data_IF_629110497444
#
_entry.id   IF_629110497444
#
_cell.length_a   1.000
_cell.length_b   1.000
_cell.length_c   1.000
_cell.angle_alpha   90.00
_cell.angle_beta   90.00
_cell.angle_gamma   90.00
#
_symmetry.space_group_name_H-M   'P 1'
#
loop_
_entity.id
_entity.type
_entity.pdbx_description
1 polymer ?
#
# COMPACT_ATOMS: atom_id res chain seq x y z
N UNK A 1 16.15 -25.08 -33.44
CA UNK A 1 17.51 -24.92 -32.30
C UNK A 1 16.71 -23.12 -32.10
N UNK A 2 16.26 -22.89 -30.82
CA UNK A 2 16.78 -22.85 -29.28
C UNK A 2 18.24 -22.01 -29.47
N UNK A 3 17.86 -20.89 -29.23
CA UNK A 3 19.09 -20.11 -28.08
C UNK A 3 18.14 -18.95 -27.43
N UNK A 4 18.15 -19.09 -26.30
CA UNK A 4 17.57 -18.32 -24.91
C UNK A 4 18.60 -17.75 -24.39
N UNK A 5 18.79 -16.64 -24.11
CA UNK A 5 19.49 -16.08 -22.74
C UNK A 5 18.55 -14.91 -22.10
N UNK A 6 18.90 -15.65 -20.52
CA UNK A 6 17.92 -14.79 -19.65
C UNK A 6 18.79 -13.54 -18.76
N UNK A 7 18.03 -13.08 -18.06
CA UNK A 7 18.31 -12.20 -16.45
C UNK A 7 19.47 -10.83 -17.45
N UNK A 8 19.26 -9.79 -15.93
CA UNK A 8 17.89 -9.48 -15.24
C UNK A 8 18.62 -7.80 -15.00
N UNK A 9 17.45 -7.10 -14.36
CA UNK A 9 17.36 -5.93 -13.81
C UNK A 9 16.58 -5.85 -12.58
N UNK A 10 17.20 -6.19 -11.43
CA UNK A 10 16.60 -5.74 -10.27
C UNK A 10 17.21 -4.04 -9.82
N UNK A 11 16.10 -3.59 -9.08
CA UNK A 11 17.31 -2.41 -8.96
C UNK A 11 15.56 -1.63 -7.76
N UNK A 12 16.29 -1.52 -6.61
CA UNK A 12 14.96 -1.19 -5.44
C UNK A 12 14.94 0.07 -5.24
N UNK A 13 14.26 0.75 -4.80
CA UNK A 13 14.01 1.86 -4.34
C UNK A 13 13.16 1.64 -2.73
N UNK A 14 14.08 1.48 -2.14
CA UNK A 14 14.09 1.91 -0.32
C UNK A 14 14.99 3.08 0.10
N UNK A 15 14.16 3.63 0.62
CA UNK A 15 13.97 5.25 1.16
C UNK A 15 13.43 5.31 2.83
N UNK A 16 13.99 5.38 4.16
CA UNK A 16 14.14 4.92 5.16
C UNK A 16 13.19 5.39 6.13
N UNK A 17 12.80 4.24 7.19
CA UNK A 17 12.71 4.19 8.73
C UNK A 17 13.99 4.73 9.78
N UNK A 18 13.35 5.74 10.44
CA UNK A 18 14.00 5.74 11.35
C UNK A 18 14.10 7.27 12.30
N UNK A 19 13.28 7.77 12.95
CA UNK A 19 13.90 8.98 14.11
C UNK A 19 13.50 8.29 15.26
N UNK A 20 14.39 7.72 15.95
CA UNK A 20 14.94 7.19 17.04
C UNK A 20 15.00 8.46 18.26
N UNK A 21 13.59 8.26 19.07
CA UNK A 21 13.82 9.32 20.07
C UNK A 21 14.65 8.56 21.22
N UNK A 22 15.72 9.12 21.33
CA UNK A 22 16.55 9.04 23.18
C UNK A 22 15.70 9.74 23.68
N UNK A 23 15.14 9.47 24.93
CA UNK A 23 15.07 9.95 25.99
C UNK A 23 15.33 9.06 27.53
N UNK A 24 16.60 9.58 28.26
CA UNK A 24 16.81 8.85 29.27
C UNK A 24 15.86 9.58 30.45
N UNK A 25 15.63 7.98 31.28
CA UNK A 25 15.39 8.40 32.26
C UNK A 25 15.67 7.21 33.35
N UNK A 26 16.43 7.20 34.42
CA UNK A 26 17.14 7.21 35.58
C UNK A 26 16.35 5.92 36.36
N UNK A 27 16.41 4.95 36.83
CA UNK A 27 17.75 4.91 37.78
C UNK A 27 17.26 4.80 38.85
N UNK A 28 16.12 3.83 39.89
CA UNK A 28 15.96 3.74 40.97
C UNK A 28 16.18 2.47 41.38
N UNK A 29 16.86 1.66 41.76
CA UNK A 29 17.25 0.33 42.79
C UNK A 29 16.78 1.32 44.32
N UNK A 30 15.53 0.50 45.03
CA UNK A 30 15.00 0.77 46.43
C UNK A 30 15.76 -0.48 46.87
N UNK A 31 16.57 -1.51 47.23
CA UNK A 31 16.75 -2.76 48.28
C UNK A 31 16.72 -1.95 49.38
N UNK A 32 15.43 -1.61 50.06
CA UNK A 32 15.19 -1.35 51.46
C UNK A 32 15.53 -2.82 51.92
N UNK A 33 16.94 -2.68 52.45
CA UNK A 33 17.36 -3.71 53.73
C UNK A 33 16.86 -3.19 54.89
N UNK A 34 16.20 -3.78 55.65
CA UNK A 34 15.18 -3.48 56.74
C UNK A 34 15.73 -4.85 58.20
N UNK A 35 17.01 -5.26 57.93
CA UNK A 35 17.77 -5.54 59.67
C UNK A 35 17.70 -4.64 60.50
N UNK A 36 16.14 -5.19 61.52
CA UNK A 36 16.74 -4.71 62.84
C UNK A 36 16.83 -5.66 63.90
N UNK A 37 17.79 -6.77 63.50
CA UNK A 37 18.36 -7.21 64.74
C UNK A 37 18.74 -6.75 65.36
N UNK A 38 19.04 -5.85 66.93
CA UNK A 38 20.08 -5.99 68.15
C UNK A 38 18.92 -4.60 68.85
N UNK A 39 18.35 -5.39 70.03
CA UNK A 39 18.15 -4.80 71.35
C UNK A 39 18.92 -6.02 72.34
N UNK A 40 20.09 -5.80 72.20
CA UNK A 40 20.97 -6.30 73.31
C UNK A 40 20.80 -5.84 74.55
N UNK A 41 20.57 -7.43 75.69
CA UNK A 41 21.57 -7.00 77.10
C UNK A 41 20.33 -6.00 78.30
N UNK A 42 19.14 -6.00 79.00
CA UNK A 42 19.55 -6.39 79.68
C UNK A 42 18.70 -7.99 80.99
N UNK A 43 19.83 -8.39 81.17
CA UNK A 43 19.36 -10.07 82.41
C UNK A 43 19.57 -9.13 83.67
N UNK A 44 18.31 -9.23 84.77
CA UNK A 44 18.55 -10.20 85.78
C UNK A 44 18.30 -11.38 86.01
N UNK A 45 19.13 -11.95 86.19
CA UNK A 45 18.73 -13.28 86.72
C UNK A 45 17.89 -13.50 87.98
N UNK A 46 17.34 -14.28 87.83
CA UNK A 46 16.33 -14.85 88.81
C UNK A 46 14.99 -16.07 88.36
N UNK A 47 15.87 -17.54 89.34
CA UNK A 47 14.30 -18.54 89.46
C UNK A 47 13.08 -18.71 88.55
N UNK A 48 13.81 -20.01 87.82
CA UNK A 48 12.50 -20.71 87.30
C UNK A 48 12.94 -21.53 86.34
N UNK A 49 13.25 -22.96 86.84
CA UNK A 49 13.28 -24.14 86.14
C UNK A 49 12.62 -24.87 85.29
N UNK A 50 10.93 -24.36 85.01
CA UNK A 50 9.75 -24.85 84.43
C UNK A 50 9.56 -23.87 83.39
N UNK A 51 10.11 -22.40 83.08
CA UNK A 51 9.72 -21.72 82.07
C UNK A 51 10.32 -21.70 80.74
N UNK A 52 11.75 -22.40 80.64
CA UNK A 52 12.08 -22.65 79.41
C UNK A 52 11.15 -23.30 78.47
N UNK A 53 9.96 -24.25 79.22
CA UNK A 53 9.39 -25.02 77.85
C UNK A 53 8.20 -24.26 77.73
N UNK A 54 7.90 -23.54 78.43
CA UNK A 54 6.63 -22.70 77.70
C UNK A 54 7.38 -21.29 77.09
N UNK A 55 8.30 -20.87 77.24
CA UNK A 55 9.28 -20.45 76.29
C UNK A 55 9.57 -20.31 74.66
N UNK A 56 9.79 -22.21 75.15
CA UNK A 56 10.12 -22.73 73.83
C UNK A 56 8.71 -22.87 73.14
N UNK A 57 7.49 -22.98 73.72
CA UNK A 57 6.10 -23.34 73.00
C UNK A 57 5.85 -22.48 72.60
N UNK A 58 6.00 -20.78 72.94
CA UNK A 58 5.63 -19.84 72.85
C UNK A 58 6.46 -19.52 71.42
N UNK A 59 7.78 -19.66 71.23
CA UNK A 59 8.10 -19.41 70.33
C UNK A 59 8.45 -20.45 68.77
N UNK A 60 7.79 -21.79 69.51
CA UNK A 60 6.99 -22.93 68.24
C UNK A 60 6.27 -22.18 67.58
N UNK A 61 5.06 -21.72 68.26
CA UNK A 61 3.76 -21.28 67.81
C UNK A 61 4.04 -19.71 67.05
N UNK A 62 5.10 -18.92 67.53
CA UNK A 62 5.04 -17.83 67.05
C UNK A 62 5.95 -18.35 65.51
N UNK A 63 6.77 -19.11 65.35
CA UNK A 63 7.49 -19.60 63.73
C UNK A 63 6.34 -20.18 63.01
N UNK A 64 5.28 -20.99 63.69
CA UNK A 64 4.70 -21.30 62.89
C UNK A 64 3.79 -20.56 62.64
N UNK A 65 3.15 -19.71 63.21
CA UNK A 65 1.92 -18.15 62.73
C UNK A 65 2.98 -17.57 61.93
N UNK A 66 4.37 -17.00 61.80
CA UNK A 66 5.05 -16.56 60.70
C UNK A 66 5.29 -17.53 59.37
N UNK A 67 5.31 -18.93 59.53
CA UNK A 67 5.10 -19.57 58.42
C UNK A 67 3.70 -19.39 57.77
N UNK A 68 2.78 -19.76 58.78
CA UNK A 68 1.26 -19.48 58.25
C UNK A 68 1.02 -18.36 57.31
N UNK A 69 1.69 -17.25 57.66
CA UNK A 69 1.59 -16.40 57.20
C UNK A 69 2.12 -16.02 55.83
N UNK A 70 3.72 -16.52 55.81
CA UNK A 70 4.32 -16.35 54.64
C UNK A 70 3.62 -17.01 53.60
N UNK A 71 2.97 -17.93 53.42
CA UNK A 71 2.11 -19.30 52.79
C UNK A 71 1.29 -18.60 52.40
N UNK A 72 0.11 -18.00 53.38
CA UNK A 72 -0.63 -16.79 52.49
C UNK A 72 -0.01 -16.25 51.80
N UNK A 73 0.57 -15.33 52.51
CA UNK A 73 1.22 -14.04 51.09
C UNK A 73 1.71 -14.59 50.12
N UNK A 74 2.23 -15.28 49.86
CA UNK A 74 2.93 -16.65 48.75
C UNK A 74 1.65 -16.90 47.90
N UNK A 75 1.00 -17.40 48.75
CA UNK A 75 -0.40 -17.62 47.65
C UNK A 75 -1.24 -16.47 47.31
N UNK A 76 -1.14 -15.79 47.55
CA UNK A 76 -2.16 -14.38 47.22
C UNK A 76 -1.18 -13.51 46.07
N UNK A 77 -0.26 -13.43 45.92
CA UNK A 77 1.02 -13.03 44.74
C UNK A 77 0.92 -14.11 44.22
N UNK A 78 0.64 -15.43 44.50
CA UNK A 78 0.42 -16.27 42.68
C UNK A 78 -0.54 -15.91 42.17
N UNK A 79 -1.53 -16.26 43.17
CA UNK A 79 -3.32 -15.94 42.20
C UNK A 79 -2.86 -14.46 41.59
N UNK A 80 -2.72 -13.49 42.32
CA UNK A 80 -2.61 -11.42 41.51
C UNK A 80 -1.49 -11.76 40.10
N UNK A 81 -0.41 -12.46 40.32
CA UNK A 81 0.30 -12.83 39.21
C UNK A 81 -0.55 -13.53 37.85
N UNK A 82 -0.85 -14.54 38.64
CA UNK A 82 -1.78 -15.09 37.15
C UNK A 82 -2.51 -14.95 36.84
N UNK A 83 -3.44 -13.59 37.33
CA UNK A 83 -4.68 -13.13 36.98
C UNK A 83 -4.21 -12.04 35.99
N UNK A 84 -3.41 -11.20 36.35
CA UNK A 84 -2.38 -10.37 35.65
C UNK A 84 -1.72 -10.75 34.65
N UNK A 85 -1.04 -11.84 34.43
CA UNK A 85 -1.02 -12.39 33.52
C UNK A 85 -2.01 -12.86 32.33
N UNK A 86 -2.97 -13.38 32.71
CA UNK A 86 -4.71 -13.66 32.02
C UNK A 86 -4.95 -12.09 31.31
N UNK A 87 -5.19 -11.17 32.19
CA UNK A 87 -5.60 -10.01 31.55
C UNK A 87 -4.49 -9.51 30.55
N UNK A 88 -3.14 -9.58 30.44
CA UNK A 88 -2.21 -9.40 29.73
C UNK A 88 -2.26 -10.02 28.43
N UNK A 89 -2.70 -11.28 28.59
CA UNK A 89 -2.94 -12.56 27.50
C UNK A 89 -4.00 -12.02 26.51
N UNK A 90 -5.02 -11.96 27.34
CA UNK A 90 -6.43 -11.53 26.71
C UNK A 90 -6.71 -10.15 26.24
N UNK A 91 -5.65 -9.09 26.15
CA UNK A 91 -5.73 -7.92 25.77
C UNK A 91 -4.65 -8.30 24.84
N UNK A 92 -3.57 -8.88 24.35
CA UNK A 92 -2.94 -9.20 23.55
C UNK A 92 -3.83 -9.72 22.42
N UNK A 93 -4.54 -10.98 22.97
CA UNK A 93 -5.05 -11.51 22.13
C UNK A 93 -6.17 -11.15 21.11
N UNK A 94 -7.03 -10.24 22.05
CA UNK A 94 -7.87 -9.10 21.63
C UNK A 94 -6.99 -8.10 20.83
N UNK A 95 -5.92 -7.46 20.83
CA UNK A 95 -5.43 -6.86 19.83
C UNK A 95 -5.03 -7.27 18.56
N UNK A 96 -4.49 -8.53 18.11
CA UNK A 96 -4.23 -9.74 17.20
C UNK A 96 -5.40 -9.82 16.59
N UNK A 97 -6.32 -10.46 17.35
CA UNK A 97 -8.03 -9.96 15.88
C UNK A 97 -8.02 -8.44 15.70
N UNK A 98 -8.42 -7.48 16.21
CA UNK A 98 -8.12 -6.22 16.25
C UNK A 98 -7.53 -5.99 14.50
N UNK A 99 -6.26 -6.19 14.48
CA UNK A 99 -4.95 -5.76 13.72
C UNK A 99 -5.27 -7.19 12.43
N UNK A 100 -5.51 -8.22 13.06
CA UNK A 100 -6.32 -9.02 11.65
C UNK A 100 -7.59 -8.34 10.96
N UNK A 101 -8.42 -8.08 11.68
CA UNK A 101 -9.54 -7.24 11.15
C UNK A 101 -9.01 -5.83 10.36
N UNK A 102 -8.48 -5.56 11.00
CA UNK A 102 -8.27 -4.34 10.34
C UNK A 102 -7.49 -4.23 8.95
N UNK A 103 -6.24 -5.57 8.92
CA UNK A 103 -5.61 -6.00 7.19
C UNK A 103 -6.99 -6.47 6.62
N UNK A 104 -7.99 -7.41 7.28
CA UNK A 104 -9.16 -7.90 6.08
C UNK A 104 -9.79 -6.45 5.48
N UNK A 105 -9.67 -5.96 6.37
CA UNK A 105 -10.63 -4.87 5.88
C UNK A 105 -10.25 -3.28 4.95
N UNK A 106 -8.56 -3.56 4.69
CA UNK A 106 -8.15 -3.05 4.17
C UNK A 106 -7.74 -3.35 3.19
N UNK A 107 -7.28 -4.81 2.79
CA UNK A 107 -7.63 -5.78 1.42
C UNK A 107 -8.81 -5.49 1.26
N UNK A 108 -10.07 -5.96 1.66
CA UNK A 108 -10.85 -5.72 1.21
C UNK A 108 -11.13 -4.30 0.36
N UNK A 109 -10.88 -2.79 0.79
CA UNK A 109 -11.08 -1.86 0.32
C UNK A 109 -10.28 -1.49 -1.01
N UNK A 110 -9.00 -1.99 -0.74
CA UNK A 110 -7.77 -2.34 -1.80
C UNK A 110 -8.67 -2.88 -2.98
N UNK A 111 -9.44 -4.42 -3.29
CA UNK A 111 -10.03 -4.97 -4.07
C UNK A 111 -11.17 -3.83 -4.62
N UNK A 112 -11.85 -3.65 -3.39
CA UNK A 112 -12.73 -2.67 -4.12
C UNK A 112 -12.18 -1.63 -5.00
N UNK A 113 -11.90 -0.45 -4.40
CA UNK A 113 -10.70 0.46 -5.10
C UNK A 113 -10.29 0.02 -6.38
N UNK A 114 -9.29 -1.12 -6.93
CA UNK A 114 -9.13 -1.67 -7.90
C UNK A 114 -10.41 -2.19 -8.72
N UNK A 115 -10.90 -2.79 -8.40
CA UNK A 115 -12.96 -3.25 -9.02
C UNK A 115 -13.16 -2.06 -9.44
N UNK A 116 -13.15 -0.94 -9.06
CA UNK A 116 -13.95 0.57 -9.23
C UNK A 116 -12.94 0.95 -10.32
N UNK A 117 -11.80 0.91 -10.09
CA UNK A 117 -11.09 1.33 -11.09
C UNK A 117 -11.01 1.18 -12.86
N UNK A 118 -11.39 -0.22 -12.57
CA UNK A 118 -11.26 -1.53 -13.82
C UNK A 118 -12.45 -1.10 -14.47
N UNK A 119 -13.92 -1.01 -13.96
CA UNK A 119 -14.84 -0.41 -14.09
C UNK A 119 -14.99 0.64 -14.84
N UNK A 120 -14.35 1.93 -14.19
CA UNK A 120 -13.83 3.05 -14.95
C UNK A 120 -13.40 3.33 -16.18
N UNK A 121 -12.27 2.31 -16.17
CA UNK A 121 -11.86 2.17 -17.16
C UNK A 121 -12.47 1.44 -18.69
N UNK A 122 -13.15 0.23 -18.22
CA UNK A 122 -13.96 -0.42 -18.93
C UNK A 122 -15.71 1.03 -20.04
N UNK A 123 -15.98 1.48 -18.65
CA UNK A 123 -16.80 2.55 -19.18
C UNK A 123 -16.19 4.09 -19.97
N UNK A 124 -14.96 4.43 -19.46
CA UNK A 124 -14.33 5.17 -20.52
C UNK A 124 -13.46 4.79 -22.36
N UNK A 125 -13.39 3.50 -21.86
CA UNK A 125 -13.08 2.65 -23.30
C UNK A 125 -14.10 2.79 -24.03
N UNK A 126 -15.53 2.25 -23.43
CA UNK A 126 -16.57 2.31 -24.03
C UNK A 126 -17.11 3.63 -25.06
N UNK A 127 -16.90 5.02 -24.04
CA UNK A 127 -17.27 6.27 -24.32
C UNK A 127 -16.94 6.39 -25.76
N UNK A 128 -15.22 6.19 -25.17
CA UNK A 128 -14.46 6.38 -26.74
C UNK A 128 -14.71 5.80 -27.81
N UNK A 129 -14.98 4.17 -27.69
CA UNK A 129 -15.39 3.52 -29.17
C UNK A 129 -16.63 4.37 -29.12
N UNK A 130 -17.58 4.32 -28.60
CA UNK A 130 -19.08 4.93 -29.02
C UNK A 130 -19.22 6.25 -29.83
N UNK A 131 -17.91 7.65 -29.54
CA UNK A 131 -17.87 8.13 -29.82
C UNK A 131 -16.67 8.57 -31.54
N UNK A 132 -15.63 7.53 -30.92
CA UNK A 132 -15.59 6.92 -32.27
C UNK A 132 -16.25 6.68 -33.63
N UNK A 133 -16.95 5.47 -33.15
CA UNK A 133 -18.17 5.06 -33.97
C UNK A 133 -19.39 6.43 -34.58
N UNK A 134 -19.20 7.33 -33.59
CA UNK A 134 -20.42 8.16 -34.20
C UNK A 134 -19.28 8.84 -35.50
N UNK A 135 -18.55 8.92 -35.01
CA UNK A 135 -17.74 10.24 -36.17
C UNK A 135 -17.32 9.24 -37.32
N UNK A 136 -17.38 7.96 -37.10
CA UNK A 136 -17.33 7.28 -38.57
C UNK A 136 -18.38 7.22 -39.39
N UNK A 137 -19.67 7.04 -38.40
CA UNK A 137 -20.80 6.98 -38.93
C UNK A 137 -21.10 8.62 -39.79
N UNK A 138 -20.76 9.48 -39.18
CA UNK A 138 -20.90 10.98 -39.65
C UNK A 138 -19.26 11.32 -40.74
N UNK A 139 -18.84 10.27 -40.92
CA UNK A 139 -17.74 10.17 -42.29
C UNK A 139 -17.71 8.77 -42.56
N UNK A 140 -18.49 7.87 -43.76
CA UNK A 140 -17.82 6.37 -43.93
C UNK A 140 -16.32 6.39 -44.72
N UNK A 141 -16.10 7.65 -44.98
CA UNK A 141 -14.48 7.62 -45.61
C UNK A 141 -13.71 7.41 -44.44
N UNK A 142 -13.65 7.70 -43.26
CA UNK A 142 -12.65 7.41 -42.39
C UNK A 142 -12.27 5.94 -42.26
N UNK A 143 -13.17 4.88 -42.67
CA UNK A 143 -12.90 3.53 -42.64
C UNK A 143 -13.06 2.90 -44.00
N UNK A 144 -12.97 3.57 -45.05
CA UNK A 144 -13.06 3.43 -46.36
C UNK A 144 -11.43 3.24 -46.71
N UNK A 145 -11.60 1.58 -47.05
CA UNK A 145 -10.12 1.40 -47.26
C UNK A 145 -9.56 1.35 -49.05
N UNK A 146 -10.27 2.25 -49.61
CA UNK A 146 -9.69 2.30 -50.65
C UNK A 146 -9.05 4.10 -50.44
N UNK A 147 -9.01 4.60 -49.66
CA UNK A 147 -8.34 5.62 -49.44
C UNK A 147 -7.14 5.52 -48.93
N UNK A 148 -5.62 5.82 -48.70
CA UNK A 148 -4.67 6.05 -48.31
C UNK A 148 -5.47 6.94 -46.46
N UNK A 149 -4.91 6.83 -45.79
CA UNK A 149 -5.04 7.30 -44.35
C UNK A 149 -5.75 8.32 -44.20
N UNK A 150 -4.48 9.31 -44.87
CA UNK A 150 -4.31 10.51 -44.92
C UNK A 150 -5.71 11.17 -45.36
N UNK A 151 -5.89 11.02 -46.99
CA UNK A 151 -6.75 11.33 -48.27
C UNK A 151 -8.54 11.35 -46.75
N UNK A 152 -8.35 9.86 -46.52
CA UNK A 152 -9.69 9.86 -45.19
C UNK A 152 -9.69 10.70 -44.71
N UNK A 153 -9.38 11.24 -43.86
CA UNK A 153 -9.53 12.73 -42.79
C UNK A 153 -9.41 13.50 -43.65
N UNK A 154 -8.89 14.26 -44.57
CA UNK A 154 -9.13 15.24 -46.03
C UNK A 154 -9.96 15.61 -46.74
N UNK A 155 -11.05 14.12 -46.53
CA UNK A 155 -12.27 14.02 -47.08
C UNK A 155 -13.33 14.66 -46.33
N UNK A 156 -12.75 13.63 -44.43
CA UNK A 156 -13.85 13.80 -44.05
C UNK A 156 -14.10 15.59 -43.04
N UNK A 157 -12.67 16.19 -43.34
CA UNK A 157 -12.65 17.75 -42.86
C UNK A 157 -13.53 18.63 -44.13
N UNK A 158 -13.20 17.93 -45.40
CA UNK A 158 -14.02 18.75 -46.43
C UNK A 158 -15.90 18.48 -46.33
N UNK A 159 -16.26 17.01 -45.94
CA UNK A 159 -17.55 17.07 -45.07
C UNK A 159 -18.13 18.37 -43.88
N UNK A 160 -17.09 18.92 -43.25
CA UNK A 160 -17.59 19.49 -41.98
C UNK A 160 -17.04 18.78 -40.31
N UNK A 161 -16.43 17.57 -40.53
CA UNK A 161 -15.64 17.03 -39.70
C UNK A 161 -14.89 18.03 -38.63
N UNK A 162 -15.02 18.11 -37.58
CA UNK A 162 -14.10 19.07 -37.21
C UNK A 162 -12.62 18.11 -36.47
N UNK A 163 -11.48 18.82 -36.01
CA UNK A 163 -10.22 18.65 -35.66
C UNK A 163 -10.59 17.33 -34.04
N UNK A 164 -11.87 18.17 -33.57
CA UNK A 164 -11.74 17.02 -32.53
C UNK A 164 -12.31 15.78 -32.91
N UNK A 165 -13.58 15.90 -33.50
CA UNK A 165 -13.87 14.59 -34.12
C UNK A 165 -13.18 13.56 -34.55
N UNK A 166 -12.43 13.91 -35.67
CA UNK A 166 -11.34 13.56 -36.26
C UNK A 166 -10.41 12.32 -34.68
N UNK A 167 -9.95 13.54 -33.96
CA UNK A 167 -9.08 13.08 -33.27
C UNK A 167 -9.68 12.23 -32.55
N UNK A 168 -11.21 12.25 -31.65
CA UNK A 168 -11.51 11.17 -30.95
C UNK A 168 -12.12 9.32 -31.39
N UNK A 169 -11.74 9.37 -33.14
CA UNK A 169 -12.07 8.66 -33.86
C UNK A 169 -10.60 7.81 -33.90
N UNK A 170 -8.92 9.06 -33.83
CA UNK A 170 -8.27 8.51 -34.02
C UNK A 170 -7.63 7.44 -32.17
N UNK A 171 -8.11 8.45 -31.01
CA UNK A 171 -8.30 7.99 -29.86
C UNK A 171 -8.68 6.80 -29.45
N UNK A 172 -9.42 5.79 -30.26
CA UNK A 172 -9.65 4.69 -30.62
C UNK A 172 -9.16 3.58 -31.00
N UNK A 173 -8.16 3.99 -31.88
CA UNK A 173 -7.22 3.46 -32.18
C UNK A 173 -6.05 3.11 -31.76
N UNK A 174 -5.51 1.64 -31.96
CA UNK A 174 -4.10 1.44 -31.34
C UNK A 174 -3.11 2.37 -30.85
N UNK A 175 -2.55 2.45 -29.72
CA UNK A 175 -1.77 3.33 -29.06
C UNK A 175 -0.53 3.44 -30.13
N UNK A 176 0.17 2.83 -30.79
CA UNK A 176 1.59 2.56 -31.68
C UNK A 176 1.02 3.80 -32.96
N UNK A 177 -0.36 3.36 -33.70
CA UNK A 177 -0.64 4.24 -34.64
C UNK A 177 -1.23 5.41 -34.12
N UNK A 178 -1.46 5.34 -33.16
CA UNK A 178 -2.28 6.41 -32.50
C UNK A 178 -1.47 8.35 -32.37
N UNK A 179 -0.38 8.22 -32.45
CA UNK A 179 0.49 9.40 -32.05
C UNK A 179 0.90 9.58 -33.91
N UNK A 180 0.95 8.57 -35.07
CA UNK A 180 1.01 9.12 -36.40
C UNK A 180 -0.30 9.71 -36.83
N UNK A 181 -1.74 8.87 -36.68
CA UNK A 181 -2.73 9.33 -37.01
C UNK A 181 -2.97 10.81 -36.56
N UNK A 182 -3.00 10.95 -35.09
CA UNK A 182 -3.11 12.50 -35.00
C UNK A 182 -2.46 13.67 -35.34
N UNK A 183 -0.99 13.18 -35.70
CA UNK A 183 0.18 14.08 -36.44
C UNK A 183 -0.41 14.33 -37.44
N UNK A 184 -0.90 13.48 -38.30
CA UNK A 184 -2.07 13.71 -39.56
C UNK A 184 -3.12 14.40 -39.79
N UNK A 185 -3.57 14.06 -38.41
CA UNK A 185 -4.85 14.85 -38.51
C UNK A 185 -4.48 16.47 -38.09
N UNK A 186 -3.16 16.72 -37.08
CA UNK A 186 -3.36 18.30 -36.94
C UNK A 186 -2.81 19.01 -38.23
N UNK A 187 -1.89 18.31 -38.70
CA UNK A 187 -0.64 18.68 -39.64
C UNK A 187 -1.83 18.85 -41.16
N UNK A 188 -2.69 18.14 -41.67
CA UNK A 188 -3.91 18.30 -42.27
C UNK A 188 -5.21 19.73 -41.34
N UNK A 189 -5.43 19.92 -40.53
CA UNK A 189 -6.22 20.91 -40.23
C UNK A 189 -5.14 22.10 -39.81
N UNK A 190 -4.50 22.14 -39.66
CA UNK A 190 -3.02 23.36 -38.89
C UNK A 190 -2.82 23.74 -40.78
N UNK A 191 -2.40 22.96 -41.68
CA UNK A 191 -1.98 23.69 -42.90
C UNK A 191 -2.97 23.91 -43.47
N UNK A 192 -4.51 23.78 -43.28
CA UNK A 192 -5.49 24.02 -44.20
C UNK A 192 -5.70 22.86 -45.71
N UNK A 193 -5.11 21.68 -45.27
CA UNK A 193 -5.26 20.97 -46.57
C UNK A 193 -6.26 20.12 -47.14
N UNK A 194 -6.94 20.50 -48.14
CA UNK A 194 -8.37 20.49 -48.13
C UNK A 194 -8.27 19.40 -50.19
N UNK A 195 -6.83 19.23 -50.01
CA UNK A 195 -7.07 18.56 -51.74
C UNK A 195 -6.88 16.82 -51.17
N UNK A 196 -8.09 16.05 -51.59
CA UNK A 196 -7.39 14.60 -51.45
C UNK A 196 -6.30 13.69 -51.57
N UNK A 197 -5.73 14.53 -52.69
CA UNK A 197 -5.08 14.16 -53.89
C UNK A 197 -3.17 14.36 -52.86
N UNK A 198 -3.91 14.88 -52.26
CA UNK A 198 -2.19 15.51 -51.05
C UNK A 198 -2.21 14.23 -49.98
N UNK A 199 -2.97 13.50 -49.42
CA UNK A 199 -3.19 12.31 -49.05
C UNK A 199 -2.35 11.04 -49.05
N UNK A 200 -2.11 10.97 -50.41
CA UNK A 200 -0.76 9.75 -50.41
C UNK A 200 0.25 10.42 -49.91
N UNK A 201 0.74 11.90 -50.39
CA UNK A 201 2.13 11.74 -49.99
C UNK A 201 2.36 12.25 -48.03
N UNK A 202 1.42 12.76 -47.50
CA UNK A 202 1.43 12.72 -45.91
C UNK A 202 1.52 11.17 -45.56
N UNK A 203 0.57 9.99 -46.58
CA UNK A 203 0.41 8.93 -45.69
C UNK A 203 1.90 8.61 -45.76
N UNK A 204 2.28 8.08 -47.22
CA UNK A 204 3.78 7.84 -47.63
C UNK A 204 4.72 8.04 -46.15
N UNK A 205 4.78 9.23 -45.73
CA UNK A 205 5.70 10.34 -44.96
C UNK A 205 5.30 9.22 -43.90
N UNK A 206 4.47 9.26 -43.37
CA UNK A 206 4.13 9.31 -41.63
C UNK A 206 4.20 7.63 -41.49
N UNK A 207 3.81 7.02 -42.63
CA UNK A 207 3.77 5.33 -42.28
C UNK A 207 5.58 5.36 -42.32
N UNK A 208 6.03 6.07 -43.41
CA UNK A 208 7.81 5.39 -43.51
C UNK A 208 8.21 5.80 -41.66
N UNK A 209 7.51 7.05 -41.00
CA UNK A 209 8.40 7.40 -39.53
C UNK A 209 8.05 5.74 -39.08
N UNK A 210 6.74 5.63 -39.31
CA UNK A 210 5.68 4.58 -38.22
C UNK A 210 6.43 3.17 -38.40
N UNK A 211 6.88 2.98 -40.03
CA UNK A 211 7.82 1.66 -39.94
C UNK A 211 9.20 1.64 -39.63
N UNK A 212 10.03 2.66 -39.37
CA UNK A 212 11.12 2.85 -38.52
C UNK A 212 10.97 3.26 -37.59
N UNK A 213 9.93 3.44 -36.86
CA UNK A 213 10.03 3.59 -35.51
C UNK A 213 10.85 4.84 -34.93
N UNK A 214 11.07 5.89 -35.78
CA UNK A 214 11.49 7.33 -35.43
C UNK A 214 10.38 8.08 -35.48
N UNK A 215 9.95 9.33 -34.09
CA UNK A 215 9.72 10.73 -34.65
C UNK A 215 9.76 10.64 -36.18
N UNK A 216 8.30 11.02 -36.43
CA UNK A 216 8.31 12.31 -38.02
C UNK A 216 8.66 13.73 -37.47
N UNK A 217 9.55 14.41 -38.25
CA UNK A 217 9.64 15.98 -38.18
C UNK A 217 8.36 16.93 -38.88
N UNK A 218 7.58 17.40 -37.93
CA UNK A 218 6.51 18.04 -39.17
C UNK A 218 6.79 18.49 -40.19
N UNK A 219 6.56 18.56 -41.01
CA UNK A 219 6.46 19.00 -42.93
C UNK A 219 5.12 20.07 -42.58
N UNK A 220 5.26 20.94 -43.78
CA UNK A 220 4.08 21.61 -44.37
C UNK A 220 3.18 21.08 -45.18
N UNK A 221 2.23 21.04 -45.89
CA UNK A 221 1.55 20.18 -46.46
C UNK A 221 0.83 21.12 -48.09
#
# INVERSE_FOLDING_TARGET
>A
MKLTRTLIVAGAFVSPVAHAQINQILGVIHSAQSAATQAARVLPQQSGQDSMQDDRRLAAQAQADQAARQNQAQQQEQSDNAAYRALREQRAAAGRQRAQQAVADQDAADIAKYKASQQRGQQEARAQSDQAMKVAAACPALVDEKYNVAERFIRCRNQGISMPQQMAFVGAMPILAQAYMASMVQDIYEDNVTSPAKGKAITDYYDGCYRRGTPCVRRRW
#
